data_IF_371326387429
#
_entry.id   IF_371326387429
#
_cell.length_a   1.000
_cell.length_b   1.000
_cell.length_c   1.000
_cell.angle_alpha   90.00
_cell.angle_beta   90.00
_cell.angle_gamma   90.00
#
_symmetry.space_group_name_H-M   'P 1'
#
loop_
_entity.id
_entity.type
_entity.pdbx_description
1 polymer ?
#
# COMPACT_ATOMS: atom_id res chain seq x y z
N UNK A 1 -38.80 78.45 -9.92
CA UNK A 1 -38.66 77.03 -9.57
C UNK A 1 -37.15 76.64 -10.33
N UNK A 2 -36.13 76.14 -9.26
CA UNK A 2 -34.87 76.11 -9.63
C UNK A 2 -34.50 74.66 -10.31
N UNK A 3 -34.17 74.84 -11.70
CA UNK A 3 -33.36 73.21 -12.23
C UNK A 3 -32.46 72.39 -11.58
N UNK A 4 -32.60 70.90 -11.13
CA UNK A 4 -31.65 69.99 -10.87
C UNK A 4 -31.00 69.53 -11.86
N UNK A 5 -29.48 69.78 -11.65
CA UNK A 5 -28.78 68.95 -12.50
C UNK A 5 -28.20 67.52 -11.84
N UNK A 6 -28.52 66.32 -12.47
CA UNK A 6 -28.44 65.26 -11.93
C UNK A 6 -26.86 64.82 -12.71
N UNK A 7 -25.87 64.68 -11.95
CA UNK A 7 -24.58 64.20 -12.53
C UNK A 7 -24.43 62.89 -11.45
N UNK A 8 -24.25 61.53 -12.45
CA UNK A 8 -23.78 60.07 -12.07
C UNK A 8 -22.17 60.15 -11.89
N UNK A 9 -22.20 59.77 -10.88
CA UNK A 9 -20.89 59.55 -9.70
C UNK A 9 -20.73 57.86 -10.67
N UNK A 10 -19.65 57.94 -11.34
CA UNK A 10 -19.41 56.31 -11.66
C UNK A 10 -17.90 56.31 -11.18
N UNK A 11 -17.41 54.75 -10.19
CA UNK A 11 -16.19 55.16 -9.22
C UNK A 11 -14.75 54.55 -10.60
N UNK A 12 -14.17 55.85 -10.51
CA UNK A 12 -13.09 55.02 -10.81
C UNK A 12 -12.15 54.25 -10.29
N UNK A 13 -12.04 53.05 -10.51
CA UNK A 13 -11.18 51.80 -10.50
C UNK A 13 -10.09 51.77 -10.69
N UNK A 14 -9.13 52.55 -9.91
CA UNK A 14 -7.79 52.38 -9.68
C UNK A 14 -7.46 51.03 -9.44
N UNK A 15 -6.88 50.48 -10.87
CA UNK A 15 -6.53 49.04 -10.98
C UNK A 15 -4.73 49.80 -10.97
N UNK A 16 -4.05 48.88 -9.62
CA UNK A 16 -2.98 48.89 -9.34
C UNK A 16 -1.97 48.00 -10.64
N UNK A 17 -1.04 48.73 -11.56
CA UNK A 17 -0.60 47.94 -12.63
C UNK A 17 0.34 46.87 -11.47
N UNK A 18 0.41 45.44 -12.10
CA UNK A 18 1.15 44.58 -11.64
C UNK A 18 2.57 45.28 -12.04
N UNK A 19 3.21 45.37 -10.49
CA UNK A 19 4.89 45.54 -11.20
C UNK A 19 5.31 45.04 -12.25
N UNK A 20 6.25 45.14 -12.94
CA UNK A 20 7.50 44.54 -13.72
C UNK A 20 7.96 43.58 -12.75
N UNK A 21 8.14 42.19 -13.29
CA UNK A 21 9.52 41.59 -12.92
C UNK A 21 10.89 42.27 -12.62
N UNK A 22 11.37 42.59 -11.28
CA UNK A 22 12.57 42.79 -11.42
C UNK A 22 13.52 41.87 -11.38
N UNK A 23 13.86 41.35 -12.74
CA UNK A 23 15.45 40.60 -12.38
C UNK A 23 16.64 41.23 -11.45
N UNK A 24 16.61 42.47 -10.92
CA UNK A 24 17.78 42.79 -10.27
C UNK A 24 17.26 42.40 -8.32
N UNK A 25 16.00 42.17 -8.37
CA UNK A 25 15.50 41.76 -7.16
C UNK A 25 15.79 40.88 -6.75
N UNK A 26 14.94 39.68 -7.91
CA UNK A 26 15.14 38.41 -7.39
C UNK A 26 16.68 37.77 -7.74
N UNK A 27 17.63 38.26 -8.32
CA UNK A 27 18.70 38.41 -8.43
C UNK A 27 19.51 38.77 -6.71
N UNK A 28 19.17 39.39 -6.29
CA UNK A 28 19.23 40.26 -5.21
C UNK A 28 19.14 39.50 -4.21
N UNK A 29 17.87 38.98 -3.84
CA UNK A 29 16.97 37.60 -3.46
C UNK A 29 17.76 36.18 -2.92
N UNK A 30 17.89 35.93 -4.32
CA UNK A 30 18.69 34.24 -4.93
C UNK A 30 20.24 34.59 -4.15
N UNK A 31 20.97 35.73 -4.24
CA UNK A 31 22.55 35.80 -3.59
C UNK A 31 22.49 35.50 -2.07
N UNK A 32 21.16 36.23 -1.77
CA UNK A 32 20.67 36.25 -0.05
C UNK A 32 20.90 34.87 0.61
N UNK A 33 19.87 34.06 -0.29
CA UNK A 33 19.89 32.81 -0.28
C UNK A 33 21.18 31.95 -0.35
N UNK A 34 21.61 31.96 -1.56
CA UNK A 34 23.15 31.38 -1.47
C UNK A 34 24.17 31.29 -1.04
N UNK A 35 24.18 32.83 -0.28
CA UNK A 35 25.92 32.86 0.45
C UNK A 35 25.27 32.41 1.99
N UNK A 36 23.86 32.05 2.44
CA UNK A 36 23.47 31.23 3.72
C UNK A 36 23.59 29.55 4.27
N UNK A 37 23.44 29.58 1.92
CA UNK A 37 24.14 27.56 2.10
C UNK A 37 25.35 27.37 2.52
N UNK A 38 25.43 26.63 3.36
CA UNK A 38 27.07 25.69 4.10
C UNK A 38 26.84 24.53 3.74
N UNK A 39 28.38 24.18 2.23
CA UNK A 39 28.46 22.55 2.23
C UNK A 39 28.79 22.06 3.73
N UNK A 40 29.52 22.28 4.25
CA UNK A 40 30.11 21.88 5.57
C UNK A 40 29.33 21.18 6.52
N UNK A 41 28.50 22.10 6.17
CA UNK A 41 27.09 21.94 7.38
C UNK A 41 26.41 20.70 7.11
N UNK A 42 25.85 20.50 5.43
CA UNK A 42 25.59 19.75 4.56
C UNK A 42 25.77 18.01 5.17
N UNK A 43 27.28 18.41 4.70
CA UNK A 43 28.22 17.32 4.42
C UNK A 43 28.01 16.60 6.29
N UNK A 44 28.19 17.39 7.11
CA UNK A 44 28.55 16.83 8.05
C UNK A 44 27.01 16.39 8.89
N UNK A 45 26.26 16.90 8.75
CA UNK A 45 24.69 16.21 8.66
C UNK A 45 24.37 14.76 7.90
N UNK A 46 24.84 14.59 6.89
CA UNK A 46 25.00 13.62 5.83
C UNK A 46 25.39 12.69 6.88
N UNK A 47 26.57 13.38 7.35
CA UNK A 47 27.52 11.61 7.42
C UNK A 47 27.07 11.55 8.90
N UNK A 48 26.44 12.48 9.97
CA UNK A 48 25.75 12.04 11.00
C UNK A 48 24.70 11.08 10.86
N UNK A 49 23.69 11.52 10.18
CA UNK A 49 22.63 10.92 10.35
C UNK A 49 22.56 9.22 9.29
N UNK A 50 23.66 9.15 8.93
CA UNK A 50 24.14 8.16 8.04
C UNK A 50 25.11 7.04 9.02
N UNK A 51 25.37 7.56 10.27
CA UNK A 51 26.15 6.78 10.83
C UNK A 51 25.52 5.38 11.60
N UNK A 52 23.91 4.88 11.94
CA UNK A 52 23.22 4.17 11.89
C UNK A 52 22.31 4.25 11.18
N UNK A 53 21.74 2.57 10.53
CA UNK A 53 20.42 2.44 10.18
C UNK A 53 19.30 3.47 10.16
N UNK A 54 18.30 4.01 9.20
CA UNK A 54 17.26 4.68 9.99
C UNK A 54 15.63 3.88 9.40
N UNK A 55 15.65 2.82 9.38
CA UNK A 55 14.38 2.28 9.04
C UNK A 55 13.68 2.77 9.89
N UNK A 56 12.42 3.01 9.60
CA UNK A 56 11.24 3.59 10.07
C UNK A 56 10.96 2.63 11.36
N UNK A 57 10.48 3.06 12.55
CA UNK A 57 10.08 2.70 13.73
C UNK A 57 11.23 1.65 15.04
N UNK A 58 12.87 2.15 14.46
CA UNK A 58 14.08 1.66 14.95
C UNK A 58 14.24 2.83 15.67
N UNK A 59 15.65 2.37 16.97
CA UNK A 59 16.35 3.44 17.22
C UNK A 59 16.99 4.66 16.50
N UNK A 60 17.34 3.95 15.33
CA UNK A 60 18.09 4.80 14.20
C UNK A 60 17.31 5.72 13.98
N UNK A 61 16.21 5.49 12.97
CA UNK A 61 14.81 6.55 13.30
C UNK A 61 14.58 7.33 14.61
N UNK A 62 14.53 7.49 15.67
CA UNK A 62 14.26 7.68 16.66
C UNK A 62 15.41 9.14 16.90
N UNK A 63 16.24 8.37 17.05
CA UNK A 63 17.87 9.71 17.11
C UNK A 63 17.50 10.40 15.89
N UNK A 64 17.08 10.16 14.91
CA UNK A 64 17.16 11.18 13.57
C UNK A 64 16.30 12.21 14.03
N UNK A 65 14.80 11.55 14.50
CA UNK A 65 13.90 12.53 14.53
C UNK A 65 14.28 13.51 15.63
N UNK A 66 14.86 12.77 16.90
CA UNK A 66 15.05 13.67 17.88
C UNK A 66 16.32 15.23 17.12
N UNK A 67 17.27 14.73 16.33
CA UNK A 67 18.08 15.83 15.95
C UNK A 67 17.60 16.23 15.02
N UNK A 68 16.91 16.40 14.34
CA UNK A 68 16.09 17.03 13.34
C UNK A 68 15.09 18.15 14.22
N UNK A 69 14.50 17.40 15.22
CA UNK A 69 13.54 18.67 15.86
C UNK A 69 14.56 19.64 16.95
N UNK A 70 15.83 18.87 17.20
CA UNK A 70 16.35 19.82 18.36
C UNK A 70 17.54 20.98 17.00
N UNK A 71 17.40 20.27 15.50
CA UNK A 71 18.65 21.81 14.80
C UNK A 71 16.98 22.54 14.98
N UNK A 72 16.24 22.12 14.49
CA UNK A 72 15.08 23.38 13.67
C UNK A 72 14.81 24.48 15.44
N UNK A 73 14.76 23.87 16.11
CA UNK A 73 14.23 24.24 17.47
C UNK A 73 15.74 25.40 17.82
N UNK A 74 16.82 25.33 17.42
CA UNK A 74 18.10 26.24 17.36
C UNK A 74 18.08 27.03 16.79
N UNK A 75 17.00 26.77 15.17
CA UNK A 75 17.07 27.79 14.54
C UNK A 75 15.96 28.94 14.60
N UNK A 76 15.35 28.82 16.04
CA UNK A 76 14.03 29.57 16.33
C UNK A 76 12.82 29.06 15.82
N UNK A 77 12.54 27.72 15.36
CA UNK A 77 11.39 27.21 15.01
C UNK A 77 10.49 26.22 16.44
N UNK A 78 9.10 27.24 16.44
CA UNK A 78 8.35 26.09 17.38
C UNK A 78 8.18 24.97 16.64
N UNK A 79 8.17 23.49 17.15
CA UNK A 79 8.48 21.86 16.57
C UNK A 79 7.10 21.30 17.23
N UNK A 80 6.64 20.28 16.75
CA UNK A 80 6.28 18.91 17.27
C UNK A 80 6.08 17.57 16.41
N UNK A 81 6.63 16.54 17.48
CA UNK A 81 6.62 15.36 17.00
C UNK A 81 5.29 14.71 16.79
N UNK A 82 4.55 14.73 15.20
CA UNK A 82 3.65 13.92 15.08
C UNK A 82 3.78 12.15 15.18
N UNK A 83 3.88 11.67 16.05
CA UNK A 83 3.64 9.88 15.79
C UNK A 83 2.48 9.25 14.82
N UNK A 84 2.94 8.66 14.55
CA UNK A 84 1.83 7.39 13.70
C UNK A 84 2.40 6.09 13.73
N UNK A 85 1.34 5.54 13.93
CA UNK A 85 1.72 3.43 13.69
C UNK A 85 1.57 3.57 12.19
N UNK A 86 2.33 2.47 11.84
CA UNK A 86 2.09 1.90 10.63
C UNK A 86 2.80 0.41 10.83
N UNK A 87 2.32 -0.38 9.64
CA UNK A 87 2.13 -1.57 9.60
C UNK A 87 3.91 -2.43 9.09
N UNK A 88 4.71 -2.28 10.19
CA UNK A 88 5.88 -2.79 9.96
C UNK A 88 6.22 -4.14 9.05
N UNK A 89 5.36 -5.10 9.37
CA UNK A 89 5.54 -6.50 9.21
C UNK A 89 4.21 -7.21 8.91
N UNK A 90 4.03 -8.16 8.84
CA UNK A 90 3.16 -9.42 8.98
C UNK A 90 3.42 -10.48 9.38
N UNK A 91 3.20 -11.09 10.17
CA UNK A 91 2.82 -12.38 10.96
C UNK A 91 2.07 -13.05 10.04
N UNK A 92 2.51 -14.18 9.20
CA UNK A 92 1.78 -15.20 8.11
C UNK A 92 0.52 -15.94 8.90
N UNK A 93 1.02 -16.27 10.00
CA UNK A 93 0.30 -17.41 10.95
C UNK A 93 0.49 -19.07 10.39
N UNK A 94 -0.50 -19.58 10.13
CA UNK A 94 -0.19 -20.64 9.78
C UNK A 94 -1.72 -21.45 8.93
N UNK A 95 -1.17 -21.88 7.48
CA UNK A 95 -2.71 -21.83 7.06
C UNK A 95 -3.07 -23.30 6.42
N UNK A 96 -4.01 -23.99 6.44
CA UNK A 96 -4.42 -25.70 5.46
C UNK A 96 -5.55 -25.41 4.54
N UNK A 97 -5.49 -26.50 3.94
CA UNK A 97 -6.74 -26.36 2.34
C UNK A 97 -6.96 -27.89 2.81
N UNK A 98 -8.58 -28.04 2.68
CA UNK A 98 -8.68 -29.11 2.29
C UNK A 98 -9.93 -29.50 1.06
N UNK A 99 -10.06 -30.53 -0.12
CA UNK A 99 -10.37 -30.67 -1.13
C UNK A 99 -11.14 -32.23 -0.77
N UNK A 100 -12.79 -31.47 -1.58
CA UNK A 100 -13.43 -32.65 -1.13
C UNK A 100 -13.03 -33.32 0.12
N UNK A 101 -13.13 -32.65 1.48
CA UNK A 101 -12.85 -33.02 2.90
C UNK A 101 -11.73 -34.10 2.91
N UNK A 102 -10.90 -34.08 2.42
CA UNK A 102 -9.54 -34.58 2.12
C UNK A 102 -8.77 -33.27 2.44
N UNK A 103 -7.65 -33.40 3.46
CA UNK A 103 -6.25 -32.90 3.60
C UNK A 103 -5.44 -32.71 2.61
N UNK A 104 -5.09 -31.18 2.20
CA UNK A 104 -4.11 -31.16 0.93
C UNK A 104 -2.93 -31.09 1.83
N UNK A 105 -2.16 -31.98 0.81
CA UNK A 105 -0.60 -32.58 1.52
C UNK A 105 0.24 -31.69 0.98
N UNK A 106 -0.34 -30.72 0.08
CA UNK A 106 0.52 -29.91 -0.88
C UNK A 106 1.59 -28.95 0.16
N UNK A 107 2.39 -28.10 -0.39
CA UNK A 107 3.06 -27.13 0.11
C UNK A 107 1.61 -25.61 0.18
N UNK A 108 1.29 -25.32 1.18
CA UNK A 108 0.66 -24.05 1.33
C UNK A 108 1.13 -23.00 2.21
N UNK A 109 1.50 -21.92 1.42
CA UNK A 109 2.12 -20.61 2.41
C UNK A 109 0.20 -19.30 2.41
N UNK A 110 0.87 -18.98 3.38
CA UNK A 110 -0.43 -17.79 3.85
C UNK A 110 0.41 -16.88 3.13
N UNK A 111 -0.20 -15.91 2.34
CA UNK A 111 -0.11 -14.74 2.11
C UNK A 111 0.36 -13.27 3.04
N UNK A 112 1.52 -12.85 2.85
CA UNK A 112 1.46 -11.85 3.79
C UNK A 112 -0.08 -10.49 3.29
N UNK A 113 -0.37 -10.11 4.16
CA UNK A 113 -1.97 -9.42 4.32
C UNK A 113 -3.22 -10.11 4.49
N UNK A 114 -3.00 -11.68 4.28
CA UNK A 114 -4.19 -12.72 4.68
C UNK A 114 -4.73 -12.50 5.43
N UNK A 115 -6.09 -12.70 6.51
CA UNK A 115 -6.62 -12.58 7.30
C UNK A 115 -7.47 -14.00 7.91
N UNK A 116 -7.02 -14.17 8.91
CA UNK A 116 -7.43 -15.47 9.66
C UNK A 116 -9.25 -15.39 9.44
N UNK A 117 -9.61 -16.94 9.31
CA UNK A 117 -10.98 -17.03 8.86
C UNK A 117 -10.78 -18.65 8.50
N UNK A 118 -11.70 -19.19 8.71
CA UNK A 118 -11.58 -21.11 8.32
C UNK A 118 -13.55 -21.03 7.30
N UNK A 119 -13.13 -21.00 6.08
CA UNK A 119 -13.56 -20.84 4.72
C UNK A 119 -14.06 -22.28 3.94
N UNK A 120 -15.29 -22.37 3.75
CA UNK A 120 -15.50 -23.99 3.02
C UNK A 120 -16.74 -23.09 2.01
N UNK A 121 -16.39 -23.75 0.26
CA UNK A 121 -17.41 -23.92 -0.79
C UNK A 121 -16.86 -24.44 -1.82
N UNK A 122 -17.31 -24.45 -2.85
CA UNK A 122 -17.41 -24.55 -3.90
C UNK A 122 -16.01 -23.91 -4.86
N UNK A 123 -14.52 -24.78 -5.22
CA UNK A 123 -13.91 -24.15 -5.56
C UNK A 123 -14.15 -23.93 -7.28
N UNK A 124 -13.97 -22.52 -7.49
CA UNK A 124 -13.80 -22.11 -8.98
C UNK A 124 -12.74 -21.74 -9.77
N UNK A 125 -12.28 -22.13 -10.63
CA UNK A 125 -10.64 -21.42 -11.35
C UNK A 125 -11.64 -20.35 -12.23
N UNK A 126 -10.93 -19.22 -12.21
CA UNK A 126 -10.97 -17.68 -12.49
C UNK A 126 -9.84 -17.79 -13.24
N UNK A 127 -8.88 -17.76 -13.92
CA UNK A 127 -7.80 -17.67 -14.74
C UNK A 127 -7.13 -16.91 -14.04
N UNK A 128 -6.61 -15.64 -14.78
CA UNK A 128 -5.58 -14.80 -13.73
C UNK A 128 -6.20 -13.71 -13.18
N UNK A 129 -7.93 -13.83 -12.68
CA UNK A 129 -8.36 -12.77 -11.87
C UNK A 129 -8.69 -11.19 -12.18
N UNK A 130 -8.49 -11.76 -13.81
CA UNK A 130 -8.23 -9.87 -14.72
C UNK A 130 -9.51 -9.83 -14.61
N UNK A 131 -10.57 -10.00 -15.27
CA UNK A 131 -11.65 -9.82 -15.38
C UNK A 131 -12.48 -11.29 -14.73
N UNK A 132 -13.56 -11.00 -13.80
CA UNK A 132 -14.05 -12.10 -13.16
C UNK A 132 -15.29 -11.83 -13.50
N UNK A 133 -16.01 -12.77 -14.53
CA UNK A 133 -17.27 -13.28 -14.80
C UNK A 133 -18.11 -13.92 -14.18
N UNK A 134 -17.87 -15.11 -13.65
CA UNK A 134 -18.36 -15.99 -12.24
C UNK A 134 -18.73 -15.32 -11.60
N UNK A 135 -19.94 -15.98 -10.56
CA UNK A 135 -20.73 -15.61 -9.65
C UNK A 135 -19.71 -16.35 -8.35
N UNK A 136 -19.17 -15.60 -7.37
CA UNK A 136 -18.45 -16.28 -6.53
C UNK A 136 -19.02 -15.99 -5.19
N UNK A 137 -20.35 -15.59 -4.63
CA UNK A 137 -20.54 -15.28 -3.75
C UNK A 137 -20.56 -16.64 -2.97
N UNK A 138 -20.26 -16.94 -2.07
CA UNK A 138 -19.45 -18.30 -0.77
C UNK A 138 -19.05 -19.63 -1.63
N UNK A 139 -18.19 -18.83 -2.66
CA UNK A 139 -17.49 -19.92 -3.26
C UNK A 139 -15.77 -19.49 -2.44
N UNK A 140 -14.83 -20.32 -3.64
CA UNK A 140 -13.36 -19.95 -2.98
C UNK A 140 -12.70 -19.78 -4.44
N UNK A 141 -12.26 -19.05 -4.93
CA UNK A 141 -11.60 -18.89 -6.07
C UNK A 141 -10.13 -19.54 -6.37
N UNK A 142 -9.62 -20.43 -7.23
CA UNK A 142 -8.64 -20.56 -7.85
C UNK A 142 -8.14 -19.58 -8.76
N UNK A 143 -6.99 -19.31 -8.72
CA UNK A 143 -6.40 -18.25 -9.61
C UNK A 143 -4.88 -18.54 -10.02
N UNK A 144 -4.64 -18.16 -11.08
CA UNK A 144 -3.35 -18.72 -11.93
C UNK A 144 -2.74 -17.21 -11.50
N UNK A 145 -1.46 -17.16 -11.12
CA UNK A 145 -0.53 -15.82 -10.88
C UNK A 145 -0.21 -15.47 -12.26
N UNK A 146 -0.40 -14.26 -12.30
CA UNK A 146 0.13 -13.36 -13.54
C UNK A 146 -0.38 -11.73 -13.61
N UNK A 147 -0.13 -11.27 -14.61
CA UNK A 147 -0.46 -10.08 -15.17
C UNK A 147 -0.22 -9.25 -14.74
N UNK A 148 -1.37 -8.66 -13.31
CA UNK A 148 -1.81 -7.94 -12.27
C UNK A 148 -1.34 -8.46 -11.36
N UNK A 149 -1.41 -7.35 -10.10
CA UNK A 149 -0.57 -7.43 -8.56
C UNK A 149 -1.51 -8.87 -8.44
N UNK A 150 -1.13 -9.12 -6.62
CA UNK A 150 -1.93 -9.84 -6.23
C UNK A 150 -3.05 -9.46 -5.37
N UNK A 151 -2.77 -8.02 -4.98
CA UNK A 151 -4.08 -7.55 -4.29
C UNK A 151 -5.35 -7.38 -5.57
N UNK A 152 -5.06 -6.84 -6.93
CA UNK A 152 -6.25 -6.70 -7.86
C UNK A 152 -6.72 -8.24 -8.09
N UNK A 153 -6.13 -9.09 -7.84
CA UNK A 153 -6.26 -10.44 -7.84
C UNK A 153 -7.71 -10.90 -6.99
N UNK A 154 -7.21 -10.64 -5.53
CA UNK A 154 -7.81 -11.04 -4.73
C UNK A 154 -8.76 -10.07 -4.57
N UNK A 155 -9.02 -8.49 -4.67
CA UNK A 155 -10.25 -7.97 -4.89
C UNK A 155 -10.63 -8.08 -5.80
N UNK A 156 -10.46 -8.51 -7.17
CA UNK A 156 -11.21 -8.91 -8.09
C UNK A 156 -12.20 -9.87 -7.67
N UNK A 157 -11.91 -10.61 -6.91
CA UNK A 157 -13.06 -12.04 -6.03
C UNK A 157 -13.49 -11.55 -5.56
N UNK A 158 -13.15 -10.95 -4.59
CA UNK A 158 -13.44 -10.14 -3.27
C UNK A 158 -15.02 -9.46 -3.85
N UNK A 159 -14.68 -8.50 -4.86
CA UNK A 159 -15.80 -7.98 -5.36
C UNK A 159 -17.03 -8.43 -6.03
N UNK A 160 -16.36 -10.27 -6.01
CA UNK A 160 -17.97 -11.02 -6.75
C UNK A 160 -18.34 -11.78 -5.93
N UNK A 161 -17.86 -11.79 -4.14
CA UNK A 161 -18.71 -12.71 -2.70
C UNK A 161 -17.65 -13.54 -2.60
N UNK A 162 -16.93 -14.09 -3.31
CA UNK A 162 -15.32 -14.79 -2.84
C UNK A 162 -15.27 -14.70 -1.44
N UNK A 163 -15.44 -16.09 -0.90
CA UNK A 163 -14.77 -15.91 0.51
C UNK A 163 -13.43 -16.09 0.88
N UNK A 164 -12.75 -16.79 0.09
CA UNK A 164 -11.45 -17.41 -0.11
C UNK A 164 -11.06 -17.56 -1.34
N UNK A 165 -9.35 -17.73 -1.10
CA UNK A 165 -8.85 -17.54 -2.19
C UNK A 165 -7.20 -18.59 -2.10
N UNK A 166 -6.99 -19.35 -3.43
CA UNK A 166 -6.25 -20.12 -3.50
C UNK A 166 -5.57 -19.67 -4.42
N UNK A 167 -4.20 -19.35 -4.75
CA UNK A 167 -3.65 -18.63 -5.82
C UNK A 167 -2.58 -19.95 -6.31
N UNK A 168 -2.55 -20.15 -6.98
CA UNK A 168 -0.92 -21.11 -7.84
C UNK A 168 0.20 -20.53 -8.98
N UNK A 169 1.50 -20.76 -8.74
CA UNK A 169 2.44 -19.87 -9.37
C UNK A 169 2.34 -19.80 -11.05
N UNK A 170 3.13 -18.97 -11.68
CA UNK A 170 2.99 -18.91 -12.78
C UNK A 170 3.52 -19.87 -13.60
N UNK A 171 3.81 -20.15 -15.06
CA UNK A 171 4.44 -20.95 -16.01
C UNK A 171 6.20 -20.29 -15.38
N UNK A 172 6.95 -21.30 -15.47
CA UNK A 172 8.68 -20.97 -15.27
C UNK A 172 8.93 -20.44 -13.70
N UNK A 173 7.89 -20.80 -13.22
CA UNK A 173 8.24 -20.29 -11.70
C UNK A 173 8.22 -21.33 -10.40
N UNK A 174 8.90 -21.36 -9.64
CA UNK A 174 8.61 -22.55 -8.62
C UNK A 174 8.78 -21.77 -7.39
N UNK A 175 8.04 -22.86 -6.10
CA UNK A 175 7.66 -22.18 -4.69
C UNK A 175 6.18 -21.93 -4.71
N UNK A 176 5.97 -21.35 -3.91
CA UNK A 176 4.94 -20.67 -3.48
C UNK A 176 4.95 -19.06 -2.37
N UNK A 177 6.20 -18.87 -2.16
CA UNK A 177 6.14 -17.65 -1.35
C UNK A 177 5.62 -16.38 -2.18
N UNK A 178 5.11 -15.86 -1.76
CA UNK A 178 4.05 -14.98 -2.88
C UNK A 178 4.17 -13.74 -1.44
N UNK A 179 4.11 -12.45 -2.66
CA UNK A 179 4.31 -10.94 -1.83
C UNK A 179 2.55 -10.90 -1.33
N UNK A 180 3.22 -9.31 -1.16
CA UNK A 180 2.09 -8.81 -0.17
C UNK A 180 0.62 -8.62 -0.93
N UNK A 181 -0.87 -8.61 0.09
CA UNK A 181 -2.07 -8.15 -0.33
C UNK A 181 -2.14 -7.18 0.66
N UNK A 182 -2.76 -6.11 -0.12
CA UNK A 182 -2.88 -4.59 0.77
C UNK A 182 -4.19 -3.59 0.20
N UNK A 183 -4.97 -3.62 0.72
CA UNK A 183 -6.08 -3.59 2.04
C UNK A 183 -7.07 -2.91 1.73
N UNK A 184 -8.00 -3.86 2.49
CA UNK A 184 -8.96 -4.11 2.23
C UNK A 184 -9.43 -5.75 1.87
N UNK A 185 -8.69 -6.32 1.98
CA UNK A 185 -8.99 -7.96 1.71
C UNK A 185 -9.39 -8.86 3.17
N UNK A 186 -10.57 -8.76 3.29
CA UNK A 186 -11.13 -9.72 4.53
C UNK A 186 -11.77 -11.09 4.25
N UNK A 187 -10.85 -11.45 3.32
CA UNK A 187 -11.09 -13.14 3.03
C UNK A 187 -9.23 -13.59 3.12
N UNK A 188 -9.70 -14.75 3.21
CA UNK A 188 -8.56 -15.53 4.01
C UNK A 188 -7.78 -15.80 2.02
N UNK A 189 -6.35 -15.78 2.15
CA UNK A 189 -5.77 -16.19 0.85
C UNK A 189 -4.79 -16.98 0.94
N UNK A 190 -4.28 -18.08 0.36
CA UNK A 190 -3.54 -19.05 0.65
C UNK A 190 -2.59 -18.80 -0.61
N UNK A 191 -1.35 -19.46 -0.81
CA UNK A 191 -0.74 -20.06 -2.02
C UNK A 191 0.17 -21.16 -1.86
N UNK A 192 0.02 -21.62 -3.48
CA UNK A 192 0.02 -23.24 -3.69
C UNK A 192 0.88 -23.01 -4.90
N UNK A 193 2.00 -24.25 -5.18
CA UNK A 193 2.53 -24.44 -6.32
C UNK A 193 2.06 -24.65 -7.38
N UNK A 194 2.91 -24.75 -8.59
CA UNK A 194 2.27 -24.73 -9.61
C UNK A 194 1.56 -26.16 -10.05
N UNK A 195 2.51 -26.66 -9.95
CA UNK A 195 1.58 -28.64 -10.51
C UNK A 195 0.51 -28.61 -9.55
N UNK A 196 0.44 -28.03 -7.99
CA UNK A 196 -0.66 -27.98 -7.23
C UNK A 196 -1.96 -27.78 -8.13
N UNK A 197 -1.90 -26.59 -8.27
CA UNK A 197 -2.69 -25.54 -9.02
C UNK A 197 -3.00 -26.12 -10.28
N UNK A 198 -2.35 -26.95 -11.19
CA UNK A 198 -2.77 -27.36 -12.48
C UNK A 198 -3.23 -28.35 -12.40
N UNK A 199 -3.15 -29.67 -11.18
CA UNK A 199 -4.14 -30.77 -10.62
C UNK A 199 -5.41 -30.34 -10.38
N UNK A 200 -5.48 -29.43 -9.57
CA UNK A 200 -6.88 -28.55 -9.22
C UNK A 200 -7.81 -28.35 -10.58
N UNK A 201 -7.01 -27.31 -11.37
CA UNK A 201 -7.39 -27.23 -12.70
C UNK A 201 -8.14 -28.17 -13.49
N UNK A 202 -7.15 -29.38 -13.72
CA UNK A 202 -7.98 -30.54 -14.45
C UNK A 202 -8.65 -31.63 -13.61
N UNK A 203 -8.66 -31.26 -12.52
CA UNK A 203 -9.99 -31.97 -11.45
C UNK A 203 -11.35 -31.11 -11.92
N UNK A 204 -11.32 -29.85 -11.65
CA UNK A 204 -12.09 -29.29 -12.34
C UNK A 204 -12.51 -29.34 -13.16
N UNK A 205 -12.28 -29.76 -14.38
CA UNK A 205 -13.01 -30.06 -15.88
C UNK A 205 -13.84 -31.10 -15.81
N UNK A 206 -13.70 -32.11 -14.45
CA UNK A 206 -14.70 -33.50 -15.13
C UNK A 206 -15.57 -33.51 -13.59
N UNK A 207 -15.15 -32.38 -12.37
CA UNK A 207 -15.73 -32.58 -11.03
C UNK A 207 -16.29 -31.41 -10.61
N UNK A 208 -17.32 -31.02 -9.90
CA UNK A 208 -17.59 -30.45 -8.91
C UNK A 208 -16.65 -30.56 -7.83
N UNK A 209 -15.88 -29.25 -7.44
CA UNK A 209 -14.57 -29.71 -6.26
C UNK A 209 -15.31 -28.54 -5.27
N UNK A 210 -15.30 -28.59 -3.88
CA UNK A 210 -15.51 -28.20 -2.55
C UNK A 210 -13.99 -28.10 -1.87
N UNK A 211 -13.71 -26.60 -1.75
CA UNK A 211 -12.60 -26.63 -1.00
C UNK A 211 -12.93 -25.87 0.64
N UNK A 212 -12.00 -25.91 1.03
CA UNK A 212 -12.19 -25.49 2.80
C UNK A 212 -10.34 -24.82 3.02
N UNK A 213 -10.84 -23.25 3.19
CA UNK A 213 -9.05 -22.83 3.35
C UNK A 213 -9.36 -22.18 4.33
N UNK A 214 -8.46 -22.38 5.82
CA UNK A 214 -8.08 -22.04 6.58
C UNK A 214 -6.79 -21.66 7.13
N UNK A 215 -7.51 -20.30 7.94
CA UNK A 215 -5.52 -19.38 8.04
C UNK A 215 -5.91 -19.17 9.60
N UNK A 216 -4.94 -19.14 10.01
CA UNK A 216 -4.84 -19.11 11.80
C UNK A 216 -3.75 -18.11 12.30
N UNK A 217 -3.87 -16.98 12.95
CA UNK A 217 -3.11 -15.96 13.61
C UNK A 217 -2.29 -15.10 12.68
N UNK A 218 -2.73 -15.07 11.58
CA UNK A 218 -2.17 -14.16 10.63
C UNK A 218 -2.68 -12.74 10.67
N UNK A 219 -1.60 -11.92 11.05
CA UNK A 219 -1.59 -10.41 11.61
C UNK A 219 -0.84 -9.15 11.24
N UNK A 220 -1.31 -8.24 10.96
CA UNK A 220 -0.16 -7.12 10.96
C UNK A 220 0.43 -7.06 12.26
N UNK A 221 2.00 -6.26 12.02
CA UNK A 221 3.03 -6.39 13.04
C UNK A 221 3.23 -4.99 12.69
N UNK A 222 2.63 -4.10 14.06
CA UNK A 222 2.70 -3.03 13.81
C UNK A 222 3.82 -2.14 14.78
N UNK A 223 4.64 -1.16 13.64
CA UNK A 223 5.46 -0.60 14.15
C UNK A 223 5.03 0.85 14.77
N UNK A 224 5.96 1.76 15.45
CA UNK A 224 5.37 3.75 15.57
C UNK A 224 6.60 3.87 15.15
N UNK A 225 5.89 5.08 14.47
CA UNK A 225 7.04 6.14 14.29
C UNK A 225 6.77 7.63 15.04
#
# INVERSE_FOLDING_TARGET
>A
MAGGLVLSSAPAAVTANPHAPNEQSDHAFDNKIIKKINADRMYNRIALLSETPRQAGTEGEDNAVKYIKSEFESYGYETELQPFQFVADWNEGTSTISINGTDFYGDVHTFHGSVDGDVNGPLVYVGLAKEVNEDLDGKIALIERGEISFYEKVQNVLDKGAVGVIMFNREGAEGNDFGYTYDGQDIPAVAINREAGLNLVEQLETDEVSAEVSVEGSAPIYGKS
#
